data_IF_759924341541
#
_entry.id   IF_759924341541
#
_cell.length_a   1.000
_cell.length_b   1.000
_cell.length_c   1.000
_cell.angle_alpha   90.00
_cell.angle_beta   90.00
_cell.angle_gamma   90.00
#
_symmetry.space_group_name_H-M   'P 1'
#
loop_
_entity.id
_entity.type
_entity.pdbx_description
1 polymer ?
#
# COMPACT_ATOMS: atom_id res chain seq x y z
N UNK A 1 39.48 21.75 -0.09
CA UNK A 1 38.11 20.86 0.88
C UNK A 1 38.71 20.08 1.82
N UNK A 2 37.99 19.80 2.74
CA UNK A 2 38.26 19.10 3.81
C UNK A 2 37.35 18.09 3.55
N UNK A 3 37.70 17.13 3.70
CA UNK A 3 37.49 15.74 3.89
C UNK A 3 36.29 15.58 5.55
N UNK A 4 35.22 15.48 5.89
CA UNK A 4 34.55 15.58 7.12
C UNK A 4 35.34 14.38 7.83
N UNK A 5 35.34 14.64 8.51
CA UNK A 5 35.99 13.58 9.72
C UNK A 5 35.25 12.53 10.21
N UNK A 6 36.01 11.36 10.19
CA UNK A 6 35.40 10.07 9.72
C UNK A 6 34.26 9.77 11.41
N UNK A 7 33.28 9.87 11.02
CA UNK A 7 32.14 8.89 11.47
C UNK A 7 32.95 8.00 12.31
N UNK A 8 32.97 7.84 14.00
CA UNK A 8 33.48 6.14 14.45
C UNK A 8 33.29 5.10 13.89
N UNK A 9 34.44 4.43 13.36
CA UNK A 9 34.46 3.17 12.59
C UNK A 9 32.92 2.51 12.48
N UNK A 10 32.44 2.64 11.34
CA UNK A 10 31.29 1.76 11.19
C UNK A 10 31.91 0.40 10.82
N UNK A 11 31.63 -0.92 11.21
CA UNK A 11 31.82 -2.30 10.88
C UNK A 11 30.65 -2.43 9.83
N UNK A 12 31.20 -2.97 8.71
CA UNK A 12 30.13 -3.18 7.76
C UNK A 12 29.62 -4.55 8.39
N UNK A 13 27.85 -4.69 8.30
CA UNK A 13 27.79 -5.68 8.42
C UNK A 13 28.18 -7.49 7.80
N UNK A 14 28.57 -8.17 8.51
CA UNK A 14 28.81 -9.61 7.98
C UNK A 14 28.02 -10.05 6.81
N UNK A 15 28.70 -10.60 5.39
CA UNK A 15 27.61 -10.92 4.85
C UNK A 15 27.62 -12.58 4.81
N UNK A 16 26.41 -13.52 4.79
CA UNK A 16 25.89 -14.83 4.75
C UNK A 16 25.40 -15.09 3.34
N UNK A 17 25.81 -16.19 3.42
CA UNK A 17 25.28 -17.46 1.96
C UNK A 17 23.92 -16.81 1.88
N UNK A 18 23.45 -16.90 0.42
CA UNK A 18 22.31 -16.94 0.29
C UNK A 18 21.65 -18.38 0.11
N UNK A 19 20.53 -18.79 1.40
CA UNK A 19 19.57 -19.86 1.19
C UNK A 19 18.79 -19.78 -0.16
N UNK A 20 19.25 -20.21 -1.51
CA UNK A 20 18.53 -19.83 -2.64
C UNK A 20 18.30 -21.47 -3.38
N UNK A 21 16.61 -22.11 -3.59
CA UNK A 21 16.42 -22.81 -3.86
C UNK A 21 16.17 -22.40 -5.50
N UNK A 22 16.96 -22.69 -6.29
CA UNK A 22 16.12 -22.85 -7.59
C UNK A 22 15.21 -24.44 -8.42
N UNK A 23 14.11 -23.24 -9.23
CA UNK A 23 13.05 -23.75 -9.05
C UNK A 23 13.32 -23.84 -11.23
N UNK A 24 12.84 -25.25 -10.97
CA UNK A 24 13.30 -25.56 -13.06
C UNK A 24 12.23 -24.68 -13.88
N UNK A 25 12.49 -24.61 -14.94
CA UNK A 25 12.13 -23.62 -15.72
C UNK A 25 10.65 -23.55 -15.90
N UNK A 26 9.96 -24.63 -16.26
CA UNK A 26 8.58 -25.43 -16.21
C UNK A 26 7.72 -25.25 -15.17
N UNK A 27 8.28 -25.57 -14.20
CA UNK A 27 7.55 -24.99 -12.68
C UNK A 27 7.56 -23.59 -12.67
N UNK A 28 8.74 -23.22 -12.93
CA UNK A 28 8.71 -21.54 -12.64
C UNK A 28 7.57 -20.59 -13.26
N UNK A 29 7.47 -21.35 -14.84
CA UNK A 29 6.19 -20.49 -15.70
C UNK A 29 5.28 -21.04 -15.13
N UNK A 30 4.59 -22.29 -14.91
CA UNK A 30 3.48 -22.64 -13.80
C UNK A 30 3.15 -21.62 -12.83
N UNK A 31 4.27 -21.11 -11.87
CA UNK A 31 3.83 -20.79 -11.28
C UNK A 31 3.40 -19.05 -11.24
N UNK A 32 4.63 -18.59 -12.16
CA UNK A 32 4.70 -16.97 -12.60
C UNK A 32 2.94 -17.15 -13.26
N UNK A 33 2.08 -18.11 -14.51
CA UNK A 33 1.18 -18.20 -14.93
C UNK A 33 -0.34 -17.76 -13.90
N UNK A 34 0.06 -19.22 -12.91
CA UNK A 34 -0.69 -19.05 -11.60
C UNK A 34 -1.12 -17.67 -10.84
N UNK A 35 -0.05 -17.01 -10.48
CA UNK A 35 0.28 -15.77 -9.77
C UNK A 35 0.04 -14.85 -10.55
N UNK A 36 -0.05 -15.18 -11.86
CA UNK A 36 -0.60 -13.44 -12.56
C UNK A 36 -1.98 -14.36 -12.96
N UNK A 37 -2.73 -15.01 -12.89
CA UNK A 37 -4.46 -15.06 -12.93
C UNK A 37 -4.50 -15.06 -11.64
N UNK A 38 -3.88 -15.06 -10.70
CA UNK A 38 -4.77 -14.73 -9.13
C UNK A 38 -4.56 -13.01 -9.45
N UNK A 39 -3.61 -12.57 -9.52
CA UNK A 39 -3.47 -11.10 -9.89
C UNK A 39 -4.25 -10.24 -10.47
N UNK A 40 -4.48 -10.98 -11.20
CA UNK A 40 -5.33 -10.48 -12.47
C UNK A 40 -6.99 -10.30 -12.57
N UNK A 41 -7.20 -11.11 -11.42
CA UNK A 41 -8.37 -10.88 -10.56
C UNK A 41 -9.06 -10.07 -9.58
N UNK A 42 -7.77 -9.41 -9.13
CA UNK A 42 -7.46 -7.92 -8.00
C UNK A 42 -8.65 -6.91 -8.98
N UNK A 43 -9.74 -6.70 -8.16
CA UNK A 43 -10.46 -5.39 -8.43
C UNK A 43 -10.25 -4.11 -7.66
N UNK A 44 -10.00 -2.99 -7.92
CA UNK A 44 -10.18 -1.94 -7.47
C UNK A 44 -11.41 -1.97 -6.59
N UNK A 45 -12.41 -2.20 -5.28
CA UNK A 45 -13.48 -1.87 -4.85
C UNK A 45 -13.57 -0.28 -4.11
N UNK A 46 -15.05 -0.25 -4.20
CA UNK A 46 -15.20 1.03 -3.39
C UNK A 46 -16.31 0.34 -2.69
N UNK A 47 -16.96 -0.44 -2.42
CA UNK A 47 -17.75 -1.00 -1.63
C UNK A 47 -17.74 -1.76 -0.80
N UNK A 48 -17.50 -1.63 0.24
CA UNK A 48 -17.14 -2.91 1.68
C UNK A 48 -18.30 -3.61 2.50
N UNK A 49 -18.38 -4.33 2.84
CA UNK A 49 -19.09 -5.22 4.09
C UNK A 49 -18.62 -4.12 5.09
N UNK A 50 -19.24 -4.25 6.36
CA UNK A 50 -19.15 -4.09 7.71
C UNK A 50 -18.41 -5.85 8.66
N UNK A 51 -18.61 -6.78 7.47
CA UNK A 51 -18.41 -7.82 8.05
C UNK A 51 -16.66 -7.78 8.80
N UNK A 52 -17.02 -8.16 9.76
CA UNK A 52 -15.36 -7.82 10.72
C UNK A 52 -14.56 -8.94 10.32
N UNK A 53 -13.23 -8.60 9.18
CA UNK A 53 -12.25 -9.31 9.08
C UNK A 53 -11.10 -9.63 10.58
N UNK A 54 -10.49 -10.67 10.14
CA UNK A 54 -9.77 -11.31 11.72
C UNK A 54 -8.28 -10.46 11.37
N UNK A 55 -8.35 -9.83 13.13
CA UNK A 55 -6.79 -8.50 12.83
C UNK A 55 -5.74 -9.85 12.54
N UNK A 56 -5.20 -10.86 12.65
CA UNK A 56 -4.30 -11.45 12.18
C UNK A 56 -3.96 -11.86 10.70
N UNK A 57 -4.94 -11.71 9.82
CA UNK A 57 -5.31 -11.51 8.34
C UNK A 57 -4.44 -9.99 8.07
N UNK A 58 -4.94 -8.89 8.49
CA UNK A 58 -4.27 -7.71 8.15
C UNK A 58 -3.25 -7.47 8.70
N UNK A 59 -2.84 -8.14 9.48
CA UNK A 59 -1.80 -7.82 10.17
C UNK A 59 -0.39 -8.70 9.12
N UNK A 60 -0.77 -10.00 8.77
CA UNK A 60 0.28 -10.82 7.52
C UNK A 60 0.03 -9.91 6.22
N UNK A 61 -0.87 -9.38 6.05
CA UNK A 61 -0.67 -8.30 4.93
C UNK A 61 0.25 -6.74 4.88
N UNK A 62 0.27 -6.76 5.96
CA UNK A 62 1.35 -5.55 6.29
C UNK A 62 2.82 -6.28 6.45
N UNK A 63 2.65 -7.20 7.15
CA UNK A 63 4.18 -8.17 7.37
C UNK A 63 4.67 -8.07 5.81
N UNK A 64 4.07 -8.94 4.85
CA UNK A 64 4.24 -9.23 3.48
C UNK A 64 4.53 -7.86 2.51
N UNK A 65 3.52 -6.43 2.94
CA UNK A 65 4.26 -5.40 2.28
C UNK A 65 5.46 -4.90 2.63
N UNK A 66 5.89 -5.02 4.02
CA UNK A 66 7.40 -5.03 4.75
C UNK A 66 8.55 -5.25 4.22
N UNK A 67 8.00 -6.92 3.43
CA UNK A 67 9.14 -7.59 2.86
C UNK A 67 9.95 -6.70 1.57
N UNK A 68 9.19 -5.60 0.95
CA UNK A 68 9.73 -4.50 0.14
C UNK A 68 11.03 -3.79 0.19
N UNK A 69 12.24 -4.26 -0.67
CA UNK A 69 13.19 -3.45 -0.84
C UNK A 69 12.96 -2.07 -0.60
N UNK A 70 14.24 -1.60 0.03
CA UNK A 70 14.26 0.20 0.76
C UNK A 70 15.64 0.56 0.36
N UNK A 71 15.66 1.53 0.03
CA UNK A 71 17.28 2.29 0.14
C UNK A 71 17.90 2.46 1.05
N UNK A 72 19.27 1.62 1.51
CA UNK A 72 19.99 1.72 2.44
C UNK A 72 19.45 1.06 3.57
N UNK A 73 18.05 -0.06 3.41
CA UNK A 73 17.75 -0.87 3.96
C UNK A 73 16.93 0.12 5.29
N UNK A 74 16.34 1.46 5.10
CA UNK A 74 15.53 1.94 5.69
C UNK A 74 14.15 1.43 5.93
N UNK A 75 13.48 1.29 5.42
CA UNK A 75 12.15 0.59 5.71
C UNK A 75 11.12 2.03 6.12
N UNK A 76 11.40 2.85 5.20
CA UNK A 76 10.64 4.69 5.55
C UNK A 76 9.05 4.33 5.41
N UNK A 77 8.30 3.25 5.98
CA UNK A 77 6.66 2.62 6.01
C UNK A 77 6.27 2.92 7.34
N UNK A 78 5.01 3.35 7.49
CA UNK A 78 4.82 3.10 8.67
C UNK A 78 2.93 3.08 8.37
N UNK A 79 2.62 1.76 8.53
CA UNK A 79 1.48 1.26 8.67
C UNK A 79 0.48 1.38 9.67
N UNK A 80 -0.74 2.30 9.48
CA UNK A 80 -1.44 2.42 10.41
C UNK A 80 -2.91 1.89 10.34
N UNK A 81 -3.19 0.95 11.27
CA UNK A 81 -4.35 0.19 10.93
C UNK A 81 -5.49 0.81 12.24
N UNK A 82 -7.21 1.23 11.57
CA UNK A 82 -7.66 1.79 12.05
C UNK A 82 -8.89 1.24 12.44
N UNK A 83 -9.23 0.84 13.57
CA UNK A 83 -10.67 -0.07 13.71
C UNK A 83 -11.33 0.57 14.32
N UNK A 84 -11.26 1.94 15.21
CA UNK A 84 -11.77 3.01 16.54
C UNK A 84 -13.03 3.30 15.43
N UNK A 85 -14.35 3.36 15.77
CA UNK A 85 -15.43 3.57 14.89
C UNK A 85 -15.40 5.56 14.31
N UNK A 86 -15.07 6.23 15.55
CA UNK A 86 -15.15 7.46 15.74
C UNK A 86 -13.87 8.32 14.93
N UNK A 87 -12.62 7.51 14.84
CA UNK A 87 -11.53 8.14 14.04
C UNK A 87 -11.95 8.00 12.82
N UNK A 88 -12.72 6.70 12.41
CA UNK A 88 -12.85 6.91 11.11
C UNK A 88 -14.09 7.39 10.61
N UNK A 89 -14.74 7.91 11.08
CA UNK A 89 -15.84 8.97 11.07
C UNK A 89 -15.00 10.20 11.18
N UNK A 90 -14.23 10.55 11.50
CA UNK A 90 -13.45 12.16 11.73
C UNK A 90 -12.24 11.93 10.36
N UNK A 91 -12.20 10.92 10.27
CA UNK A 91 -11.20 10.61 8.99
C UNK A 91 -12.00 10.59 7.73
N UNK A 92 -13.10 10.19 7.76
CA UNK A 92 -13.99 10.45 6.39
C UNK A 92 -14.49 11.48 6.00
N UNK A 93 -14.80 12.31 7.28
CA UNK A 93 -15.15 14.27 7.38
C UNK A 93 -14.47 14.78 6.93
N UNK A 94 -13.01 14.81 7.50
CA UNK A 94 -11.98 15.49 6.73
C UNK A 94 -11.55 15.44 4.97
N UNK A 95 -11.86 13.93 4.57
CA UNK A 95 -11.82 13.11 3.53
C UNK A 95 -12.56 13.43 2.44
N UNK A 96 -14.04 14.17 2.90
CA UNK A 96 -15.19 13.90 1.75
C UNK A 96 -15.02 15.77 1.76
N UNK A 97 -14.45 16.58 3.41
CA UNK A 97 -14.15 18.03 2.64
C UNK A 97 -12.93 18.25 1.76
N UNK A 98 -12.23 17.88 1.61
CA UNK A 98 -11.14 17.75 0.60
C UNK A 98 -11.31 17.42 -0.58
N UNK A 99 -11.78 16.24 -0.84
CA UNK A 99 -12.57 15.94 -2.12
C UNK A 99 -13.24 17.11 -2.92
N UNK A 100 -14.90 17.33 -1.86
CA UNK A 100 -15.95 18.28 -2.45
C UNK A 100 -14.66 19.19 -3.09
N UNK A 101 -13.71 19.86 -2.23
CA UNK A 101 -12.86 21.44 -2.53
C UNK A 101 -11.75 20.65 -4.08
N UNK A 102 -11.74 19.25 -3.89
CA UNK A 102 -11.07 19.09 -5.26
C UNK A 102 -11.68 18.81 -6.54
N UNK A 103 -13.31 18.47 -5.98
CA UNK A 103 -13.97 18.36 -7.14
C UNK A 103 -15.03 19.56 -8.06
N UNK A 104 -14.86 20.35 -7.08
CA UNK A 104 -15.60 22.02 -7.44
C UNK A 104 -14.34 22.99 -7.43
N UNK A 105 -13.23 22.89 -7.25
CA UNK A 105 -12.11 24.11 -7.49
C UNK A 105 -10.93 23.91 -7.90
N UNK A 106 -9.94 22.67 -7.17
CA UNK A 106 -8.88 22.37 -7.43
C UNK A 106 -8.71 21.36 -8.50
N UNK A 107 -9.00 20.78 -8.98
CA UNK A 107 -8.82 19.45 -9.82
C UNK A 107 -9.33 20.30 -11.63
N UNK A 108 -7.67 20.26 -12.07
CA UNK A 108 -7.88 20.52 -13.49
C UNK A 108 -8.78 19.80 -14.49
N UNK A 109 -9.61 20.13 -15.19
CA UNK A 109 -10.41 19.60 -16.00
C UNK A 109 -10.03 18.39 -16.84
N UNK A 110 -8.78 18.19 -17.49
CA UNK A 110 -8.33 16.87 -17.72
C UNK A 110 -8.45 15.82 -16.65
N UNK A 111 -7.95 16.64 -15.17
CA UNK A 111 -8.04 15.56 -14.63
C UNK A 111 -9.90 14.87 -13.98
N UNK A 112 -10.68 15.87 -13.94
CA UNK A 112 -12.04 15.44 -14.35
C UNK A 112 -12.46 14.32 -15.32
N UNK A 113 -11.86 14.64 -16.17
CA UNK A 113 -12.24 13.82 -17.29
C UNK A 113 -11.92 12.71 -17.26
N UNK A 114 -10.36 12.13 -16.74
CA UNK A 114 -9.48 10.81 -16.37
C UNK A 114 -10.58 9.96 -15.65
N UNK A 115 -11.31 11.28 -14.28
CA UNK A 115 -11.99 10.47 -12.97
C UNK A 115 -13.05 9.96 -13.92
N UNK A 116 -14.43 10.54 -14.46
CA UNK A 116 -15.43 10.28 -15.48
C UNK A 116 -15.43 8.48 -15.56
N UNK A 117 -14.31 7.89 -15.78
CA UNK A 117 -15.33 6.34 -16.70
C UNK A 117 -15.09 5.49 -15.34
N UNK A 118 -14.30 6.04 -13.81
CA UNK A 118 -14.54 5.61 -12.88
C UNK A 118 -15.27 5.24 -11.89
N UNK A 119 -16.27 6.31 -12.07
CA UNK A 119 -17.47 7.03 -11.44
C UNK A 119 -17.30 7.33 -9.90
N UNK A 120 -16.31 7.96 -9.77
CA UNK A 120 -16.00 8.31 -8.31
C UNK A 120 -16.82 9.74 -7.88
N UNK A 121 -17.08 9.81 -6.99
CA UNK A 121 -16.84 11.19 -6.42
C UNK A 121 -16.65 11.82 -4.79
N UNK A 122 -17.20 13.11 -4.56
CA UNK A 122 -16.26 13.21 -3.44
C UNK A 122 -16.86 12.30 -1.45
N UNK A 123 -18.27 11.67 -2.41
CA UNK A 123 -18.49 10.59 -0.79
C UNK A 123 -17.51 9.50 -0.94
N UNK A 124 -17.19 9.31 0.13
CA UNK A 124 -16.27 8.02 0.88
C UNK A 124 -16.94 6.98 1.89
N UNK A 125 -17.98 6.67 1.81
CA UNK A 125 -19.01 5.69 2.87
C UNK A 125 -17.81 4.75 3.48
N UNK A 126 -16.59 3.81 2.34
CA UNK A 126 -15.80 3.25 2.76
C UNK A 126 -14.78 3.18 3.61
N UNK A 127 -15.04 4.68 3.81
CA UNK A 127 -14.06 5.33 5.03
C UNK A 127 -14.17 4.50 6.38
N UNK A 128 -15.69 4.67 6.57
CA UNK A 128 -16.80 4.10 8.03
C UNK A 128 -16.96 2.58 7.76
N UNK A 129 -17.50 2.21 6.40
CA UNK A 129 -18.10 0.88 5.96
C UNK A 129 -17.21 -0.28 6.49
N UNK A 130 -15.69 -0.10 6.05
CA UNK A 130 -14.78 -1.01 6.01
C UNK A 130 -14.45 -1.34 7.47
#
# INVERSE_FOLDING_TARGET
>A
MSTPEAAGSVRPLPFVPLEFRRIPPAESLERARAFYEEMNRRRTTRHFSNDPVPRELIEYAIRTGGTAPSGAHQQPWTFVAVSDPELKRRIREAAEAEEHDFYHGKAPPEWLEALLPLGTDEHKPHLTDA
#
